data_IF_285562563811
#
_entry.id   IF_285562563811
#
_cell.length_a   1.000
_cell.length_b   1.000
_cell.length_c   1.000
_cell.angle_alpha   90.00
_cell.angle_beta   90.00
_cell.angle_gamma   90.00
#
_symmetry.space_group_name_H-M   'P 1'
#
loop_
_entity.id
_entity.type
_entity.pdbx_description
1 polymer ?
#
# COMPACT_ATOMS: atom_id res chain seq x y z
N UNK A 1 17.56 -12.35 16.87
CA UNK A 1 17.64 -11.32 17.48
C UNK A 1 15.97 -10.47 17.36
N UNK A 2 15.01 -10.98 18.26
CA UNK A 2 13.93 -10.25 18.53
C UNK A 2 14.30 -8.84 19.05
N UNK A 3 14.17 -7.84 17.92
CA UNK A 3 14.29 -6.74 18.01
C UNK A 3 12.83 -6.16 18.69
N UNK A 4 12.95 -6.00 20.25
CA UNK A 4 11.75 -5.13 20.61
C UNK A 4 11.87 -4.26 20.05
N UNK A 5 11.02 -3.71 19.12
CA UNK A 5 10.38 -2.65 18.92
C UNK A 5 10.06 -1.61 20.14
N UNK A 6 10.71 -0.37 20.55
CA UNK A 6 10.51 0.48 22.12
C UNK A 6 9.17 0.96 21.98
N UNK A 7 8.36 0.47 22.24
CA UNK A 7 6.83 0.43 22.58
C UNK A 7 6.52 1.80 22.61
N UNK A 8 7.28 2.63 22.94
CA UNK A 8 7.24 4.17 23.78
C UNK A 8 6.83 5.28 22.99
N UNK A 9 7.52 5.09 21.40
CA UNK A 9 7.19 6.04 20.87
C UNK A 9 6.06 6.46 20.17
N UNK A 10 4.81 5.17 20.02
CA UNK A 10 3.39 5.21 19.52
C UNK A 10 2.59 6.01 20.33
N UNK A 11 2.85 5.28 21.76
CA UNK A 11 1.92 5.95 22.79
C UNK A 11 2.24 7.77 23.26
N UNK A 12 3.37 8.17 22.62
CA UNK A 12 3.43 9.97 23.72
C UNK A 12 2.37 10.56 22.96
N UNK A 13 2.68 10.60 21.15
CA UNK A 13 1.49 11.66 20.60
C UNK A 13 0.19 11.63 20.85
N UNK A 14 -0.51 10.45 21.03
CA UNK A 14 -1.97 10.62 21.19
C UNK A 14 -1.96 10.94 22.77
N UNK A 15 -1.40 10.57 23.80
CA UNK A 15 -1.06 11.59 25.15
C UNK A 15 -0.98 12.71 25.17
N UNK A 16 -0.23 13.61 24.00
CA UNK A 16 0.16 14.79 24.30
C UNK A 16 -0.84 15.32 23.47
N UNK A 17 -1.60 14.98 22.58
CA UNK A 17 -2.67 15.64 21.83
C UNK A 17 -4.16 15.79 23.03
N UNK A 18 -4.14 14.50 23.94
CA UNK A 18 -5.18 14.29 24.92
C UNK A 18 -5.09 15.23 25.56
N UNK A 19 -3.61 15.64 26.30
CA UNK A 19 -3.29 16.75 26.93
C UNK A 19 -3.76 18.20 27.14
N UNK A 20 -3.24 18.02 25.42
CA UNK A 20 -3.66 19.74 24.70
C UNK A 20 -5.48 19.77 25.08
N UNK A 21 -6.09 18.68 24.50
CA UNK A 21 -7.27 18.82 24.05
C UNK A 21 -7.98 18.93 25.31
N UNK A 22 -7.46 18.72 26.56
CA UNK A 22 -7.88 18.88 27.99
C UNK A 22 -7.83 19.95 28.22
N UNK A 23 -6.37 20.76 27.83
CA UNK A 23 -5.63 21.90 28.62
C UNK A 23 -6.55 23.25 28.12
N UNK A 24 -6.99 22.81 26.75
CA UNK A 24 -7.96 23.86 25.78
C UNK A 24 -9.08 23.68 26.79
N UNK A 25 -10.09 22.95 26.60
CA UNK A 25 -11.20 22.22 27.16
C UNK A 25 -11.25 23.97 28.94
N UNK A 26 -10.32 23.09 29.57
CA UNK A 26 -9.92 23.80 30.78
C UNK A 26 -10.09 25.29 30.51
N UNK A 27 -9.33 25.77 29.68
CA UNK A 27 -8.75 27.31 29.19
C UNK A 27 -9.74 27.95 28.92
N UNK A 28 -11.09 27.61 28.16
CA UNK A 28 -11.97 27.89 27.31
C UNK A 28 -13.27 27.62 28.52
N UNK A 29 -13.14 26.87 29.66
CA UNK A 29 -13.71 26.85 30.49
C UNK A 29 -13.68 28.24 31.46
N UNK A 30 -12.41 28.15 31.35
CA UNK A 30 -12.08 29.38 32.31
C UNK A 30 -12.03 31.30 31.76
N UNK A 31 -12.34 31.32 30.24
CA UNK A 31 -12.81 32.33 29.80
C UNK A 31 -14.00 32.43 29.17
N UNK A 32 -15.15 31.87 29.70
CA UNK A 32 -16.54 31.10 29.63
C UNK A 32 -17.20 32.40 30.40
N UNK A 33 -18.43 32.94 29.98
CA UNK A 33 -19.46 34.06 30.27
C UNK A 33 -19.23 33.94 31.97
N UNK A 34 -19.69 33.37 32.93
CA UNK A 34 -19.66 32.52 33.68
C UNK A 34 -18.52 32.97 34.73
N UNK A 35 -17.28 33.53 34.11
CA UNK A 35 -15.73 33.36 34.58
C UNK A 35 -15.29 32.36 35.03
N UNK A 36 -13.96 31.67 36.27
CA UNK A 36 -13.58 31.28 36.10
C UNK A 36 -14.06 30.45 37.09
N UNK A 37 -14.54 29.17 37.41
CA UNK A 37 -15.07 28.82 38.74
C UNK A 37 -14.45 28.10 39.70
N UNK A 38 -15.11 28.49 41.22
CA UNK A 38 -14.22 28.75 42.38
C UNK A 38 -14.35 27.89 43.20
N UNK A 39 -14.54 26.30 42.50
CA UNK A 39 -14.81 25.15 43.16
C UNK A 39 -14.48 24.08 42.46
N UNK A 40 -13.70 22.96 43.03
CA UNK A 40 -13.42 21.62 42.07
C UNK A 40 -14.80 20.88 41.30
N UNK A 41 -15.78 20.98 42.46
CA UNK A 41 -17.34 20.58 41.52
C UNK A 41 -17.45 21.30 40.46
N UNK A 42 -17.20 22.50 41.11
CA UNK A 42 -17.79 23.84 40.31
C UNK A 42 -17.28 23.40 38.48
N UNK A 43 -15.58 23.59 38.30
CA UNK A 43 -14.66 23.14 37.79
C UNK A 43 -15.28 21.88 36.48
N UNK A 44 -15.93 20.95 37.18
CA UNK A 44 -15.76 19.70 36.65
C UNK A 44 -17.48 20.00 36.14
N UNK A 45 -18.49 20.44 36.75
CA UNK A 45 -19.48 20.55 35.53
C UNK A 45 -19.13 21.70 34.94
N UNK A 46 -18.78 22.44 34.68
CA UNK A 46 -18.62 23.53 33.51
C UNK A 46 -17.22 23.13 32.29
N UNK A 47 -16.27 21.97 33.00
CA UNK A 47 -15.91 21.90 31.79
C UNK A 47 -16.00 20.39 30.90
N UNK A 48 -17.15 20.01 31.70
CA UNK A 48 -17.65 18.57 30.70
C UNK A 48 -18.23 18.98 29.49
N UNK A 49 -18.86 19.89 29.68
CA UNK A 49 -19.44 20.65 28.02
C UNK A 49 -18.87 20.43 27.39
N UNK A 50 -17.07 21.08 27.50
CA UNK A 50 -16.04 21.34 26.08
C UNK A 50 -15.67 20.09 26.39
N UNK A 51 -15.57 19.24 27.06
CA UNK A 51 -14.88 17.99 27.17
C UNK A 51 -15.69 17.46 25.74
N UNK A 52 -17.20 16.89 26.64
CA UNK A 52 -17.75 16.30 25.61
C UNK A 52 -18.31 16.56 23.73
N UNK A 53 -18.25 17.97 23.69
CA UNK A 53 -18.01 18.66 21.83
C UNK A 53 -16.68 18.32 21.68
N UNK A 54 -15.53 18.65 22.30
CA UNK A 54 -13.94 18.22 21.60
C UNK A 54 -13.97 16.84 21.69
N UNK A 55 -14.40 15.76 22.44
CA UNK A 55 -14.60 14.33 22.28
C UNK A 55 -15.18 14.13 20.54
N UNK A 56 -16.78 15.17 20.56
CA UNK A 56 -17.74 14.69 19.33
C UNK A 56 -16.73 14.94 17.94
N UNK A 57 -16.29 16.45 18.04
CA UNK A 57 -15.03 16.63 17.25
C UNK A 57 -13.63 15.73 16.95
N UNK A 58 -13.32 14.95 18.00
CA UNK A 58 -12.09 14.39 17.86
C UNK A 58 -12.71 12.83 16.99
N UNK A 59 -13.96 12.18 17.26
CA UNK A 59 -14.56 11.51 16.66
C UNK A 59 -15.08 11.93 15.19
N UNK A 60 -15.16 12.91 14.91
CA UNK A 60 -15.56 13.08 13.53
C UNK A 60 -14.09 13.35 12.80
N UNK A 61 -12.79 13.63 13.40
CA UNK A 61 -11.88 14.16 12.45
C UNK A 61 -11.60 12.61 12.43
N UNK A 62 -11.77 11.62 13.74
CA UNK A 62 -11.32 9.86 13.49
C UNK A 62 -12.02 9.34 11.93
N UNK A 63 -13.32 9.26 11.67
CA UNK A 63 -13.89 9.32 10.78
C UNK A 63 -13.80 9.66 9.35
N UNK A 64 -13.14 11.22 9.46
CA UNK A 64 -12.79 11.53 8.10
C UNK A 64 -10.94 10.38 7.83
N UNK A 65 -10.50 10.32 8.75
CA UNK A 65 -9.31 9.92 8.39
C UNK A 65 -9.00 8.62 7.98
N UNK A 66 -10.14 7.30 8.87
CA UNK A 66 -10.76 6.33 8.65
C UNK A 66 -10.66 6.28 7.27
N UNK A 67 -11.69 6.88 6.42
CA UNK A 67 -12.72 7.02 5.61
C UNK A 67 -11.75 7.18 4.55
N UNK A 68 -11.13 8.32 4.34
CA UNK A 68 -10.03 8.69 3.52
C UNK A 68 -8.82 7.76 3.49
N UNK A 69 -8.22 7.25 4.34
CA UNK A 69 -7.27 6.29 4.49
C UNK A 69 -7.46 4.46 4.63
N UNK A 70 -8.86 4.36 4.06
CA UNK A 70 -9.90 2.84 4.36
C UNK A 70 -8.04 1.62 4.28
N UNK A 71 -7.28 1.65 3.81
CA UNK A 71 -5.84 0.58 3.77
C UNK A 71 -5.60 0.59 5.25
N UNK A 72 -5.16 1.97 5.23
CA UNK A 72 -4.61 2.00 6.34
C UNK A 72 -4.66 2.81 7.35
N UNK A 73 -6.11 2.76 8.21
CA UNK A 73 -6.71 4.08 8.88
C UNK A 73 -5.94 3.69 10.38
N UNK A 74 -5.34 3.24 10.81
CA UNK A 74 -4.52 2.89 12.36
C UNK A 74 -3.35 3.51 11.97
N UNK A 75 -2.73 3.41 11.12
CA UNK A 75 -1.03 3.60 10.80
C UNK A 75 -1.22 5.23 10.58
N UNK A 76 -2.57 5.99 9.28
CA UNK A 76 -2.51 7.42 9.41
C UNK A 76 -3.04 7.87 10.72
N UNK A 77 -3.80 7.16 11.53
CA UNK A 77 -4.35 7.71 12.89
C UNK A 77 -3.12 8.18 13.76
N UNK A 78 -2.25 7.23 13.81
CA UNK A 78 -0.95 7.05 14.87
C UNK A 78 0.18 8.33 14.16
N UNK A 79 -0.23 8.92 13.22
CA UNK A 79 0.40 9.48 12.01
C UNK A 79 0.85 10.89 12.79
N UNK A 80 1.99 11.48 12.69
CA UNK A 80 1.64 13.26 13.60
C UNK A 80 0.77 13.89 12.78
N UNK A 81 0.82 14.25 11.43
CA UNK A 81 -0.42 14.50 10.83
C UNK A 81 -1.96 14.20 10.81
N UNK A 82 -2.38 12.96 11.19
CA UNK A 82 -3.29 12.58 11.53
C UNK A 82 -3.60 12.81 13.06
N UNK A 83 -3.05 13.16 13.90
CA UNK A 83 -2.87 13.34 15.17
C UNK A 83 -3.06 14.88 15.00
N UNK A 84 -2.54 15.70 13.97
CA UNK A 84 -2.75 16.82 13.66
C UNK A 84 -4.21 17.39 13.47
N UNK A 85 -4.99 16.43 12.34
CA UNK A 85 -5.80 16.51 11.52
C UNK A 85 -7.49 16.46 13.16
N UNK A 86 -6.76 15.08 13.78
CA UNK A 86 -7.79 15.07 14.68
C UNK A 86 -7.89 15.72 15.58
N UNK A 87 -6.48 16.17 16.07
CA UNK A 87 -6.75 17.58 17.25
C UNK A 87 -7.14 18.88 16.73
N UNK A 88 -6.58 19.12 15.94
CA UNK A 88 -7.45 20.24 14.57
C UNK A 88 -9.02 20.32 14.77
N UNK A 89 -9.72 19.28 14.50
CA UNK A 89 -11.32 19.14 14.59
C UNK A 89 -11.73 19.12 15.74
N UNK A 90 -11.18 18.19 17.16
CA UNK A 90 -10.98 18.80 18.42
C UNK A 90 -11.13 19.88 18.85
N UNK A 91 -10.17 20.77 18.75
CA UNK A 91 -9.60 22.21 19.09
C UNK A 91 -11.14 23.11 18.47
N UNK A 92 -11.25 22.78 17.15
CA UNK A 92 -12.22 23.63 16.45
C UNK A 92 -13.39 23.84 16.89
N UNK A 93 -14.79 22.44 17.46
CA UNK A 93 -15.46 21.95 17.77
C UNK A 93 -15.36 22.58 19.19
N UNK A 94 -14.23 23.10 20.32
CA UNK A 94 -14.29 23.27 21.75
C UNK A 94 -14.42 24.49 21.35
N UNK A 95 -13.59 25.02 20.26
CA UNK A 95 -13.71 26.38 19.92
C UNK A 95 -15.02 27.62 19.50
N UNK A 96 -15.80 26.48 18.27
CA UNK A 96 -16.89 27.05 17.69
C UNK A 96 -17.79 27.11 19.44
N UNK A 97 -17.86 26.00 20.39
CA UNK A 97 -18.71 26.04 21.52
C UNK A 97 -18.90 26.98 22.37
N UNK A 98 -16.93 27.48 22.90
CA UNK A 98 -17.27 28.67 23.48
C UNK A 98 -17.82 29.70 22.84
N UNK A 99 -17.47 29.94 21.22
CA UNK A 99 -18.37 31.18 20.71
C UNK A 99 -19.42 31.44 20.97
N UNK A 100 -20.37 29.95 20.56
CA UNK A 100 -21.85 30.61 20.74
C UNK A 100 -22.17 30.32 22.33
N UNK A 101 -21.58 29.37 23.00
CA UNK A 101 -21.77 29.56 24.73
C UNK A 101 -21.60 31.39 25.26
N UNK A 102 -20.66 31.71 24.13
CA UNK A 102 -20.63 33.36 24.42
C UNK A 102 -21.32 34.02 24.44
N UNK A 103 -21.92 33.90 22.80
CA UNK A 103 -22.79 34.95 22.27
C UNK A 103 -24.60 34.96 22.75
N UNK A 104 -24.71 32.94 23.13
CA UNK A 104 -26.15 32.84 23.38
C UNK A 104 -25.97 31.86 25.08
N UNK A 105 -25.81 33.06 25.86
CA UNK A 105 -25.49 32.17 27.14
C UNK A 105 -27.04 31.68 28.03
N UNK A 106 -28.18 32.09 27.56
CA UNK A 106 -29.05 31.33 27.87
C UNK A 106 -29.53 30.46 27.25
N UNK A 107 -28.60 29.89 26.25
CA UNK A 107 -29.46 28.67 25.39
C UNK A 107 -29.38 26.99 26.50
N UNK A 108 -30.22 26.40 26.27
CA UNK A 108 -30.56 25.13 26.76
C UNK A 108 -28.79 24.37 26.48
N UNK A 109 -27.84 24.24 27.42
CA UNK A 109 -26.66 23.35 27.49
C UNK A 109 -26.45 22.10 26.82
N UNK A 110 -27.49 21.44 26.75
CA UNK A 110 -27.63 20.35 26.13
C UNK A 110 -27.68 20.39 25.04
N UNK A 111 -28.90 21.40 24.19
CA UNK A 111 -28.59 21.50 22.95
C UNK A 111 -27.74 21.92 22.13
N UNK A 112 -26.86 22.81 22.46
CA UNK A 112 -26.03 23.80 22.31
C UNK A 112 -24.66 22.58 22.49
N UNK A 113 -24.71 21.83 23.04
CA UNK A 113 -23.70 20.71 23.60
C UNK A 113 -23.88 19.98 22.01
N UNK A 114 -24.74 19.50 21.78
CA UNK A 114 -25.52 18.67 20.73
C UNK A 114 -25.44 19.29 19.45
N UNK A 115 -25.59 20.59 19.08
CA UNK A 115 -25.87 21.53 17.85
C UNK A 115 -24.52 21.86 17.29
N UNK A 116 -23.58 21.83 18.49
CA UNK A 116 -22.34 22.29 17.96
C UNK A 116 -21.04 21.00 17.62
N UNK A 117 -21.56 19.89 18.36
CA UNK A 117 -20.42 18.81 18.78
C UNK A 117 -20.94 18.25 16.72
N UNK A 118 -22.78 18.58 16.43
CA UNK A 118 -22.90 17.74 15.13
C UNK A 118 -22.58 19.10 13.88
N UNK A 119 -23.15 20.26 14.60
CA UNK A 119 -23.09 21.10 13.23
C UNK A 119 -21.84 21.93 13.05
N UNK A 120 -20.65 21.64 14.15
CA UNK A 120 -19.79 22.93 13.91
C UNK A 120 -19.06 22.44 12.73
N UNK A 121 -18.88 21.07 11.99
CA UNK A 121 -18.36 21.08 10.41
C UNK A 121 -19.04 22.05 9.50
N UNK A 122 -20.27 22.19 9.34
CA UNK A 122 -20.95 23.11 8.82
C UNK A 122 -20.64 24.67 8.88
N UNK A 123 -20.62 25.16 10.05
CA UNK A 123 -19.64 26.51 10.74
C UNK A 123 -18.28 26.70 9.95
N UNK A 124 -17.47 25.78 10.09
CA UNK A 124 -16.19 25.81 9.41
C UNK A 124 -16.44 26.23 8.01
N UNK A 125 -17.28 25.36 7.40
CA UNK A 125 -17.22 25.26 5.87
C UNK A 125 -17.82 26.89 5.43
N UNK A 126 -18.71 27.50 6.65
CA UNK A 126 -19.13 28.86 6.22
C UNK A 126 -18.15 30.16 5.98
N UNK A 127 -18.60 31.04 4.80
CA UNK A 127 -17.56 31.95 4.42
C UNK A 127 -18.14 32.94 5.33
N UNK A 128 -17.38 33.69 5.97
CA UNK A 128 -17.64 34.76 7.06
C UNK A 128 -16.83 35.92 6.23
N UNK A 129 -17.95 36.59 6.07
CA UNK A 129 -17.63 38.17 5.45
C UNK A 129 -17.62 39.06 6.47
N UNK A 130 -16.34 39.21 6.88
CA UNK A 130 -15.78 40.34 7.72
C UNK A 130 -16.37 41.91 7.28
N UNK A 131 -15.89 42.50 6.54
CA UNK A 131 -16.36 43.90 5.83
C UNK A 131 -16.73 43.46 4.75
N UNK A 132 -18.52 44.02 3.92
CA UNK A 132 -18.98 44.10 2.66
C UNK A 132 -18.80 45.56 2.93
N UNK A 133 -18.22 45.94 1.81
CA UNK A 133 -17.61 47.21 1.54
C UNK A 133 -18.69 48.01 0.37
N UNK A 134 -19.49 48.44 1.29
CA UNK A 134 -20.53 49.98 0.60
C UNK A 134 -20.54 50.71 0.10
N UNK A 135 -19.74 50.84 -0.92
CA UNK A 135 -18.84 51.94 -1.50
C UNK A 135 -18.53 51.25 -2.85
N UNK A 136 -19.75 51.98 -4.06
CA UNK A 136 -19.43 51.42 -5.36
C UNK A 136 -18.04 51.67 -6.17
N UNK A 137 -16.99 51.52 -5.70
CA UNK A 137 -15.96 51.33 -6.04
C UNK A 137 -15.40 49.97 -6.10
N UNK A 138 -14.48 49.23 -7.23
CA UNK A 138 -13.83 47.98 -7.32
C UNK A 138 -13.15 47.61 -5.91
N UNK A 139 -13.70 47.97 -5.10
CA UNK A 139 -12.47 47.36 -3.44
C UNK A 139 -13.16 46.08 -2.96
N UNK A 140 -12.46 44.76 -3.18
CA UNK A 140 -12.73 43.32 -2.78
C UNK A 140 -12.90 43.37 -1.52
N UNK A 141 -14.79 42.58 -1.04
CA UNK A 141 -14.82 42.34 0.04
C UNK A 141 -13.72 41.58 0.80
N UNK A 142 -13.80 42.05 1.85
CA UNK A 142 -12.26 41.21 3.21
C UNK A 142 -13.26 39.97 3.80
N UNK A 143 -13.53 38.67 3.10
CA UNK A 143 -14.09 37.69 3.28
C UNK A 143 -12.79 36.46 3.97
N UNK A 144 -12.82 35.97 5.04
CA UNK A 144 -12.25 35.26 5.55
C UNK A 144 -12.64 33.51 5.51
N UNK A 145 -12.30 33.40 4.05
CA UNK A 145 -12.55 31.89 3.96
C UNK A 145 -11.99 30.75 4.89
N UNK A 146 -12.52 30.46 6.06
CA UNK A 146 -12.51 28.87 7.04
C UNK A 146 -12.36 27.86 6.38
N UNK A 147 -13.03 27.92 5.64
CA UNK A 147 -13.58 26.55 5.07
C UNK A 147 -12.37 26.31 4.02
N UNK A 148 -11.55 27.27 2.98
CA UNK A 148 -11.02 26.94 2.28
C UNK A 148 -9.26 26.56 3.30
N UNK A 149 -8.96 27.35 4.38
CA UNK A 149 -7.93 27.30 5.05
C UNK A 149 -7.60 25.86 5.66
N UNK A 150 -9.05 25.30 6.08
CA UNK A 150 -9.27 24.07 6.28
C UNK A 150 -9.33 22.93 5.48
N UNK A 151 -9.24 23.14 4.19
CA UNK A 151 -9.63 22.29 3.21
C UNK A 151 -7.82 22.17 2.36
N UNK A 152 -7.23 23.21 2.52
CA UNK A 152 -5.52 23.36 2.01
C UNK A 152 -5.01 22.63 3.40
N UNK A 153 -5.28 22.35 4.82
CA UNK A 153 -4.91 22.03 5.64
C UNK A 153 -4.91 20.57 5.50
N UNK A 154 -5.92 19.92 5.43
CA UNK A 154 -6.93 18.57 5.66
C UNK A 154 -5.63 18.23 3.62
N UNK A 155 -5.68 18.87 2.88
CA UNK A 155 -5.04 18.56 1.75
C UNK A 155 -3.44 18.11 2.19
N UNK A 156 -2.81 18.91 2.61
CA UNK A 156 -1.27 19.18 3.16
C UNK A 156 -1.45 17.95 4.04
N UNK A 157 -2.07 17.26 5.07
CA UNK A 157 -2.30 16.66 6.45
C UNK A 157 -2.20 15.10 5.25
N UNK A 158 -3.25 14.93 4.06
CA UNK A 158 -3.58 13.98 3.36
C UNK A 158 -2.46 13.47 2.16
N UNK A 159 -1.48 14.55 1.94
CA UNK A 159 -0.19 14.32 1.16
C UNK A 159 0.77 13.79 2.38
N UNK A 160 0.74 14.39 3.03
CA UNK A 160 1.83 14.09 4.13
C UNK A 160 1.94 12.45 4.73
N UNK A 161 0.91 12.50 5.12
CA UNK A 161 0.39 11.01 5.67
C UNK A 161 0.72 9.99 4.26
N UNK A 162 -0.01 10.12 3.22
CA UNK A 162 -0.14 9.15 2.01
C UNK A 162 2.21 9.24 1.60
N UNK A 163 2.70 10.33 1.74
CA UNK A 163 4.34 9.91 1.58
C UNK A 163 4.84 9.09 2.60
N UNK A 164 4.67 9.81 3.67
CA UNK A 164 4.97 8.84 5.07
C UNK A 164 4.38 6.89 4.80
N UNK A 165 3.54 6.79 4.07
CA UNK A 165 3.11 5.38 4.18
C UNK A 165 3.70 4.99 2.56
N UNK A 166 3.71 5.92 1.30
CA UNK A 166 4.75 5.78 0.36
C UNK A 166 6.60 5.35 0.81
N UNK A 167 6.93 5.74 1.47
CA UNK A 167 7.99 5.78 2.62
C UNK A 167 8.47 4.20 3.01
N UNK A 168 7.18 4.06 4.13
CA UNK A 168 6.84 2.56 4.93
C UNK A 168 6.99 1.46 3.39
N UNK A 169 6.20 1.76 2.28
CA UNK A 169 5.67 0.57 1.46
C UNK A 169 6.83 0.06 0.60
N UNK A 170 7.76 1.19 -0.12
CA UNK A 170 8.92 1.17 -0.59
C UNK A 170 9.69 -0.26 -0.16
N UNK A 171 9.92 -0.20 0.98
CA UNK A 171 11.37 -1.56 1.30
C UNK A 171 10.50 -2.48 1.49
N UNK A 172 9.44 -2.51 1.72
CA UNK A 172 8.13 -3.89 1.80
C UNK A 172 8.49 -4.12 0.32
N UNK A 173 7.99 -3.54 -0.48
CA UNK A 173 7.37 -4.18 -2.53
C UNK A 173 8.85 -4.68 -2.82
N UNK A 174 10.06 -3.72 -2.56
CA UNK A 174 11.60 -4.61 -2.92
C UNK A 174 11.62 -5.80 -2.29
N UNK A 175 11.23 -5.73 -1.15
CA UNK A 175 11.78 -7.24 -0.40
C UNK A 175 10.61 -8.37 -1.23
N UNK A 176 9.86 -7.87 -1.34
CA UNK A 176 8.71 -8.79 -2.46
C UNK A 176 9.40 -9.52 -3.11
N UNK A 177 9.61 -8.21 -4.31
CA UNK A 177 10.07 -8.41 -5.49
C UNK A 177 11.75 -9.25 -5.51
N UNK A 178 12.39 -9.09 -4.77
CA UNK A 178 13.60 -9.77 -4.55
C UNK A 178 13.49 -11.33 -4.24
N UNK A 179 12.40 -11.58 -3.31
CA UNK A 179 12.06 -12.83 -3.03
C UNK A 179 11.40 -13.83 -4.02
N UNK A 180 10.48 -12.87 -4.64
CA UNK A 180 9.53 -14.32 -6.11
C UNK A 180 10.29 -13.11 -7.08
N UNK A 181 11.32 -13.50 -7.73
CA UNK A 181 12.42 -13.06 -8.70
C UNK A 181 10.96 -13.15 -10.08
N UNK A 182 10.84 -14.14 -10.27
CA UNK A 182 9.89 -14.61 -11.50
C UNK A 182 8.26 -13.69 -11.52
N UNK A 183 7.97 -13.31 -12.32
CA UNK A 183 6.86 -12.33 -12.53
C UNK A 183 6.05 -13.39 -12.62
N UNK A 184 5.72 -14.57 -12.96
CA UNK A 184 4.76 -15.54 -12.50
C UNK A 184 4.48 -16.04 -11.45
N UNK A 185 5.46 -15.79 -10.46
CA UNK A 185 5.54 -16.08 -8.98
C UNK A 185 4.91 -15.19 -8.00
N UNK A 186 4.99 -13.85 -8.69
CA UNK A 186 4.18 -12.84 -8.16
C UNK A 186 3.09 -12.07 -8.11
N UNK A 187 2.57 -12.77 -9.86
CA UNK A 187 1.09 -13.01 -10.52
C UNK A 187 0.22 -14.13 -9.23
N UNK A 188 0.89 -14.92 -9.04
CA UNK A 188 0.32 -16.46 -8.69
C UNK A 188 0.25 -15.96 -7.04
N UNK A 189 1.15 -15.41 -6.51
CA UNK A 189 0.83 -14.92 -5.49
C UNK A 189 0.16 -13.27 -5.11
N UNK A 190 -0.66 -12.44 -5.86
CA UNK A 190 -0.99 -11.59 -6.09
C UNK A 190 -2.42 -12.24 -6.01
N UNK A 191 -2.84 -13.46 -7.24
CA UNK A 191 -3.65 -13.52 -7.36
C UNK A 191 -4.60 -14.98 -6.12
N UNK A 192 -3.53 -15.37 -5.50
CA UNK A 192 -4.24 -15.91 -3.97
C UNK A 192 -4.20 -14.91 -2.91
N UNK A 193 -3.47 -13.77 -3.00
CA UNK A 193 -4.19 -12.68 -2.10
C UNK A 193 -5.23 -12.18 -2.29
N UNK A 194 -5.94 -11.91 -3.64
CA UNK A 194 -6.76 -11.62 -3.86
C UNK A 194 -8.24 -12.89 -3.41
N UNK A 195 -8.21 -14.05 -3.78
CA UNK A 195 -8.74 -15.11 -3.82
C UNK A 195 -9.41 -15.30 -1.97
N UNK A 196 -7.59 -14.91 -1.69
CA UNK A 196 -7.93 -14.96 -0.30
C UNK A 196 -8.78 -14.49 0.94
N UNK A 197 -8.65 -12.87 -0.03
CA UNK A 197 -9.93 -11.81 1.00
C UNK A 197 -11.36 -12.28 0.53
N UNK A 198 -11.65 -12.53 2.16
CA UNK A 198 -13.23 -12.90 2.17
C UNK A 198 -13.73 -11.32 2.09
N UNK A 199 -13.17 -10.40 2.07
CA UNK A 199 -14.25 -9.34 2.24
C UNK A 199 -14.68 -8.58 1.00
N UNK A 200 -13.95 -8.96 -0.28
CA UNK A 200 -14.37 -8.66 -1.47
C UNK A 200 -15.94 -9.31 -1.80
N UNK A 201 -16.81 -8.38 -2.73
CA UNK A 201 -18.05 -9.60 -3.33
C UNK A 201 -17.18 -10.52 -4.98
N UNK A 202 -18.02 -11.05 -4.99
CA UNK A 202 -17.55 -11.45 -6.28
C UNK A 202 -17.38 -10.94 -7.49
N UNK A 203 -18.19 -9.38 -7.74
CA UNK A 203 -17.87 -8.61 -8.85
C UNK A 203 -16.55 -7.91 -8.19
N UNK A 204 -16.26 -7.62 -7.05
CA UNK A 204 -15.03 -6.63 -6.89
C UNK A 204 -13.78 -7.56 -7.20
N UNK A 205 -14.36 -8.97 -6.65
CA UNK A 205 -12.69 -9.72 -6.59
C UNK A 205 -12.52 -10.12 -8.48
N UNK A 206 -13.37 -10.27 -9.24
CA UNK A 206 -13.55 -10.10 -10.65
C UNK A 206 -12.76 -9.08 -11.14
N UNK A 207 -13.32 -7.85 -10.76
CA UNK A 207 -12.44 -6.47 -11.34
C UNK A 207 -11.36 -6.39 -11.24
N UNK A 208 -11.14 -6.77 -9.37
CA UNK A 208 -9.27 -7.12 -9.04
C UNK A 208 -8.41 -8.01 -10.36
N UNK A 209 -8.91 -8.97 -10.53
CA UNK A 209 -8.24 -10.13 -11.21
C UNK A 209 -8.21 -9.68 -12.89
N UNK A 210 -9.19 -9.29 -13.16
CA UNK A 210 -9.00 -8.54 -14.61
C UNK A 210 -7.90 -7.40 -14.93
N UNK A 211 -7.74 -6.55 -13.74
CA UNK A 211 -6.88 -5.59 -13.99
C UNK A 211 -5.63 -5.79 -13.72
N UNK A 212 -5.69 -7.39 -12.66
CA UNK A 212 -4.48 -7.34 -12.58
C UNK A 212 -3.88 -8.57 -13.79
N UNK A 213 -4.22 -9.01 -14.62
CA UNK A 213 -4.29 -9.78 -15.68
C UNK A 213 -3.63 -8.63 -17.05
N UNK A 214 -4.69 -7.25 -17.07
CA UNK A 214 -4.42 -6.49 -17.87
C UNK A 214 -3.37 -5.76 -17.55
N UNK A 215 -2.92 -6.03 -16.58
CA UNK A 215 -1.54 -5.11 -15.90
C UNK A 215 -0.15 -6.19 -16.29
N UNK A 216 -0.41 -7.61 -16.47
CA UNK A 216 0.42 -8.52 -16.99
C UNK A 216 0.71 -8.62 -18.55
N UNK A 217 -0.40 -8.23 -19.16
CA UNK A 217 -0.36 -8.39 -20.46
C UNK A 217 0.36 -7.08 -21.12
N UNK A 218 0.06 -6.38 -20.83
CA UNK A 218 0.72 -4.86 -21.27
C UNK A 218 2.31 -4.65 -21.66
N UNK A 219 1.73 -4.58 -22.99
CA UNK A 219 3.57 -4.96 -23.86
C UNK A 219 4.26 -3.46 -23.31
N UNK A 220 3.89 -2.31 -23.50
CA UNK A 220 4.38 -1.12 -23.39
C UNK A 220 4.80 -1.21 -21.79
N UNK A 221 4.75 -1.65 -20.73
CA UNK A 221 5.53 -1.38 -19.19
C UNK A 221 6.75 -2.56 -19.33
N UNK A 222 7.84 -1.78 -18.90
CA UNK A 222 9.38 -2.61 -18.44
C UNK A 222 8.78 -4.10 -17.68
N UNK A 223 9.04 -4.94 -17.72
CA UNK A 223 9.22 -6.03 -16.59
C UNK A 223 9.81 -6.07 -15.31
N UNK A 224 10.31 -4.97 -14.83
CA UNK A 224 10.66 -4.47 -13.42
C UNK A 224 9.44 -3.99 -13.25
N UNK A 225 8.84 -2.88 -13.87
CA UNK A 225 7.61 -2.09 -13.43
C UNK A 225 6.42 -3.10 -13.39
N UNK A 226 6.50 -4.21 -13.98
CA UNK A 226 5.28 -4.83 -14.00
C UNK A 226 5.70 -5.89 -12.07
N UNK A 227 6.93 -6.51 -12.37
CA UNK A 227 6.91 -6.72 -11.02
C UNK A 227 6.70 -5.87 -9.57
N UNK A 228 7.24 -4.85 -9.91
CA UNK A 228 7.00 -3.96 -8.97
C UNK A 228 5.51 -3.64 -8.13
N UNK A 229 4.83 -3.41 -9.46
CA UNK A 229 3.72 -3.25 -9.40
C UNK A 229 2.59 -4.64 -8.77
N UNK A 230 2.79 -6.00 -9.28
CA UNK A 230 2.21 -7.32 -8.55
C UNK A 230 3.01 -7.23 -6.93
N UNK A 231 4.12 -6.94 -7.19
CA UNK A 231 4.33 -7.16 -5.35
C UNK A 231 3.88 -5.73 -4.41
N UNK A 232 3.39 -4.21 -5.03
CA UNK A 232 2.33 -3.63 -4.86
C UNK A 232 0.86 -4.28 -4.62
N UNK A 233 0.46 -4.54 -5.15
CA UNK A 233 -0.77 -5.04 -5.57
C UNK A 233 -1.21 -6.24 -4.17
N UNK A 234 0.22 -7.30 -4.37
CA UNK A 234 0.01 -8.07 -2.92
C UNK A 234 0.21 -7.39 -1.38
N UNK A 235 0.88 -6.12 -1.41
CA UNK A 235 0.98 -5.20 -0.22
C UNK A 235 -0.21 -4.44 0.02
N UNK A 236 -0.75 -4.06 -0.83
CA UNK A 236 -2.62 -3.43 -0.80
C UNK A 236 -3.71 -4.13 -0.20
N UNK A 237 -3.48 -5.60 -1.00
CA UNK A 237 -4.41 -6.26 -0.96
C UNK A 237 -4.38 -7.21 0.26
N UNK A 238 -3.51 -7.57 0.66
CA UNK A 238 -3.38 -8.23 1.70
C UNK A 238 -2.50 -7.56 3.23
N UNK A 239 -2.59 -6.49 3.02
CA UNK A 239 -2.00 -5.40 3.81
C UNK A 239 -0.26 -6.24 4.17
N UNK A 240 0.52 -5.40 5.42
CA UNK A 240 2.03 -5.16 5.28
C UNK A 240 2.29 -6.71 6.75
N UNK A 241 1.15 -7.02 6.97
CA UNK A 241 0.97 -8.43 8.13
C UNK A 241 1.39 -9.82 6.93
N UNK A 242 0.63 -9.53 5.84
CA UNK A 242 0.46 -10.74 4.95
C UNK A 242 1.74 -10.50 4.39
N UNK A 243 2.35 -9.67 3.61
CA UNK A 243 3.43 -9.15 2.56
C UNK A 243 5.13 -10.04 3.89
N UNK A 244 4.56 -9.59 4.78
CA UNK A 244 6.17 -9.97 5.60
C UNK A 244 6.05 -11.50 6.03
N UNK A 245 4.90 -12.03 6.33
CA UNK A 245 4.38 -13.27 6.30
C UNK A 245 4.96 -14.01 5.01
N UNK A 246 4.66 -13.89 3.82
CA UNK A 246 5.15 -13.72 2.53
C UNK A 246 6.29 -13.85 2.53
N UNK A 247 7.11 -13.07 2.90
CA UNK A 247 8.64 -12.75 2.95
C UNK A 247 9.23 -13.77 3.47
N UNK A 248 8.51 -14.01 5.25
CA UNK A 248 9.11 -14.99 5.95
C UNK A 248 9.41 -16.28 5.23
N UNK A 249 7.70 -17.15 4.89
CA UNK A 249 7.46 -17.94 4.61
C UNK A 249 8.57 -18.54 3.11
N UNK A 250 8.72 -17.40 2.33
CA UNK A 250 9.70 -17.90 1.46
C UNK A 250 10.93 -17.88 1.89
N UNK A 251 11.66 -17.26 2.37
CA UNK A 251 12.70 -17.09 3.24
C UNK A 251 13.70 -18.52 3.58
N UNK A 252 12.28 -19.17 4.57
CA UNK A 252 12.50 -20.16 5.11
C UNK A 252 12.21 -21.80 4.23
N UNK A 253 11.62 -21.52 2.76
CA UNK A 253 12.04 -22.10 1.67
C UNK A 253 13.16 -21.88 1.01
N UNK A 254 14.02 -21.04 1.31
CA UNK A 254 15.43 -20.60 0.25
C UNK A 254 15.96 -21.89 0.91
N UNK A 255 16.73 -22.66 -0.03
CA UNK A 255 18.21 -23.62 0.15
C UNK A 255 19.22 -22.43 1.02
N UNK A 256 20.16 -22.92 1.87
CA UNK A 256 20.93 -22.70 2.20
C UNK A 256 22.04 -21.81 1.58
N UNK A 257 22.52 -20.16 1.39
CA UNK A 257 23.43 -19.83 0.40
C UNK A 257 24.22 -20.06 0.06
N UNK A 258 24.84 -20.93 0.47
CA UNK A 258 26.11 -22.23 -0.39
C UNK A 258 25.15 -22.69 -1.63
N UNK A 259 23.94 -23.12 -1.35
CA UNK A 259 23.61 -23.88 -2.64
C UNK A 259 23.03 -23.15 -3.39
N UNK A 260 23.40 -21.50 -4.04
CA UNK A 260 23.21 -20.68 -4.86
C UNK A 260 24.23 -20.38 -5.01
N UNK A 261 25.38 -20.35 -4.56
CA UNK A 261 26.55 -20.09 -4.83
C UNK A 261 27.07 -20.98 -6.08
N UNK A 262 26.69 -22.38 -6.15
CA UNK A 262 26.89 -23.60 -7.42
C UNK A 262 25.72 -23.94 -8.38
N UNK A 263 24.57 -23.07 -8.12
CA UNK A 263 23.65 -23.24 -9.73
C UNK A 263 23.85 -22.21 -10.61
N UNK A 264 24.25 -23.01 -11.51
CA UNK A 264 25.14 -22.05 -12.99
C UNK A 264 24.12 -21.23 -13.24
N UNK A 265 24.65 -20.27 -13.47
CA UNK A 265 23.90 -19.28 -14.77
C UNK A 265 23.05 -19.52 -15.72
N UNK A 266 21.47 -19.34 -15.73
CA UNK A 266 20.33 -19.86 -16.87
C UNK A 266 21.01 -19.50 -18.38
N UNK A 267 21.46 -17.53 -18.41
CA UNK A 267 21.65 -17.46 -19.91
C UNK A 267 23.32 -18.18 -20.08
N UNK A 268 24.22 -18.69 -19.17
CA UNK A 268 25.44 -18.91 -19.60
C UNK A 268 25.10 -20.68 -20.13
N UNK A 269 24.19 -21.11 -19.13
CA UNK A 269 23.72 -22.51 -19.63
C UNK A 269 23.07 -22.98 -20.94
N UNK A 270 22.18 -21.90 -21.11
CA UNK A 270 21.29 -22.10 -22.34
C UNK A 270 22.39 -21.41 -23.96
N UNK A 271 23.39 -20.28 -23.43
CA UNK A 271 24.22 -19.86 -24.39
C UNK A 271 25.19 -21.17 -24.80
N UNK A 272 26.23 -21.62 -23.54
CA UNK A 272 27.18 -22.97 -23.81
C UNK A 272 26.01 -24.11 -24.79
N UNK A 273 25.42 -24.37 -24.16
CA UNK A 273 24.62 -25.37 -25.43
C UNK A 273 24.09 -25.08 -26.77
N UNK A 274 23.78 -23.81 -26.79
CA UNK A 274 23.81 -23.35 -27.77
C UNK A 274 24.54 -22.99 -29.11
N UNK A 275 26.18 -23.20 -28.35
CA UNK A 275 27.52 -22.88 -29.03
C UNK A 275 27.73 -24.32 -29.16
N UNK A 276 27.76 -25.33 -27.80
CA UNK A 276 28.75 -26.49 -28.19
C UNK A 276 28.09 -27.47 -29.31
N UNK A 277 26.89 -27.36 -28.92
CA UNK A 277 25.53 -28.54 -29.24
C UNK A 277 25.10 -28.71 -30.72
N UNK A 278 25.31 -29.53 -31.94
CA UNK A 278 24.62 -28.79 -32.99
C UNK A 278 23.26 -29.42 -33.23
N UNK A 279 22.43 -29.01 -34.09
CA UNK A 279 21.23 -28.55 -33.74
C UNK A 279 20.14 -30.05 -33.75
N UNK A 280 20.98 -31.41 -34.38
CA UNK A 280 20.23 -32.79 -33.98
C UNK A 280 20.47 -33.07 -32.28
N UNK A 281 21.62 -32.43 -32.14
CA UNK A 281 22.07 -33.08 -30.80
C UNK A 281 20.86 -31.92 -29.72
N UNK A 282 20.47 -30.92 -30.12
CA UNK A 282 19.92 -30.16 -29.52
C UNK A 282 18.38 -30.25 -29.48
N UNK A 283 17.81 -30.85 -30.61
CA UNK A 283 16.75 -32.11 -31.03
C UNK A 283 16.59 -32.96 -30.06
N UNK A 284 17.76 -33.97 -29.99
CA UNK A 284 17.34 -35.13 -29.16
C UNK A 284 17.39 -34.64 -27.67
N UNK A 285 17.87 -33.84 -27.42
CA UNK A 285 18.05 -33.49 -25.90
C UNK A 285 16.69 -32.83 -25.49
N UNK A 286 15.97 -31.81 -26.52
CA UNK A 286 14.58 -31.42 -26.38
C UNK A 286 13.82 -32.69 -26.35
N UNK A 287 13.63 -33.67 -26.80
CA UNK A 287 12.47 -34.60 -26.85
C UNK A 287 12.72 -35.26 -25.71
N UNK A 288 14.28 -35.79 -25.64
CA UNK A 288 14.33 -36.38 -23.98
C UNK A 288 13.57 -35.83 -22.89
N UNK A 289 13.84 -34.06 -22.87
CA UNK A 289 12.75 -33.63 -22.25
C UNK A 289 11.56 -33.69 -22.21
N UNK A 290 10.83 -33.24 -23.47
CA UNK A 290 9.51 -33.58 -23.83
C UNK A 290 9.09 -35.30 -22.69
N UNK A 291 9.53 -36.27 -23.55
CA UNK A 291 9.72 -37.12 -22.82
C UNK A 291 9.59 -37.47 -21.14
N UNK A 292 10.85 -36.45 -20.58
CA UNK A 292 10.69 -37.28 -19.11
C UNK A 292 9.44 -36.17 -18.55
N UNK A 293 9.04 -34.91 -18.63
CA UNK A 293 8.81 -33.90 -18.26
C UNK A 293 7.06 -33.73 -18.46
N UNK A 294 6.41 -34.03 -19.95
CA UNK A 294 5.14 -33.85 -20.13
C UNK A 294 4.47 -34.91 -20.30
N UNK A 295 3.50 -35.03 -20.35
CA UNK A 295 2.30 -35.95 -20.18
C UNK A 295 0.65 -35.57 -21.10
N UNK A 296 0.10 -36.35 -21.88
CA UNK A 296 -1.07 -36.44 -22.85
C UNK A 296 -1.05 -35.05 -24.00
N UNK A 297 -1.73 -34.34 -23.63
CA UNK A 297 -1.93 -33.64 -24.61
C UNK A 297 -0.79 -32.29 -25.05
N UNK A 298 -0.50 -32.09 -23.33
CA UNK A 298 1.46 -31.49 -23.60
C UNK A 298 2.45 -31.47 -24.14
N UNK A 299 2.81 -32.97 -24.42
CA UNK A 299 3.47 -33.17 -24.73
C UNK A 299 3.86 -33.99 -26.42
N UNK A 300 2.24 -33.52 -27.15
CA UNK A 300 2.09 -33.58 -28.31
C UNK A 300 2.49 -32.27 -29.07
N UNK A 301 2.16 -31.27 -28.08
CA UNK A 301 2.28 -29.58 -28.39
C UNK A 301 4.02 -29.48 -28.11
N UNK A 302 4.45 -30.45 -27.31
CA UNK A 302 5.81 -30.02 -27.21
C UNK A 302 6.75 -30.39 -27.90
N UNK A 303 6.44 -31.55 -28.86
CA UNK A 303 7.13 -32.50 -29.27
C UNK A 303 6.86 -31.94 -30.64
N UNK A 304 5.13 -31.29 -31.15
CA UNK A 304 5.66 -30.54 -32.52
C UNK A 304 6.02 -28.87 -32.18
N UNK A 305 6.20 -28.55 -31.10
CA UNK A 305 7.41 -27.19 -31.15
C UNK A 305 8.81 -27.90 -31.14
N UNK A 306 9.51 -28.86 -30.54
CA UNK A 306 10.84 -29.44 -30.43
C UNK A 306 10.83 -29.82 -32.37
N UNK A 307 10.31 -30.54 -32.98
CA UNK A 307 10.12 -30.97 -35.04
C UNK A 307 10.05 -30.35 -35.50
N UNK A 308 9.11 -28.86 -35.15
CA UNK A 308 8.93 -27.67 -35.82
C UNK A 308 10.15 -26.68 -35.75
N UNK A 309 10.39 -26.69 -34.86
CA UNK A 309 11.85 -25.30 -34.56
C UNK A 309 13.18 -25.82 -35.21
N UNK A 310 13.18 -27.22 -34.96
CA UNK A 310 14.28 -28.28 -35.92
C UNK A 310 14.56 -28.07 -37.14
N UNK A 311 13.41 -28.29 -37.75
CA UNK A 311 12.88 -28.44 -39.64
C UNK A 311 12.27 -27.71 -40.08
N UNK A 312 12.52 -26.04 -39.23
CA UNK A 312 12.12 -24.65 -39.72
C UNK A 312 13.16 -24.32 -40.46
N UNK A 313 13.56 -24.72 -41.86
CA UNK A 313 14.36 -24.10 -42.95
C UNK A 313 14.42 -22.50 -43.17
N UNK A 314 12.92 -22.33 -42.65
CA UNK A 314 12.90 -20.58 -43.38
C UNK A 314 13.96 -20.05 -41.79
N UNK A 315 14.32 -20.70 -40.62
CA UNK A 315 14.80 -19.61 -39.65
C UNK A 315 16.64 -20.14 -39.82
N UNK A 316 17.44 -19.08 -39.33
CA UNK A 316 18.51 -19.27 -39.42
C UNK A 316 19.09 -20.25 -38.27
N UNK A 317 19.88 -21.48 -38.68
CA UNK A 317 20.14 -22.06 -38.05
C UNK A 317 20.68 -21.81 -36.64
N UNK A 318 21.43 -20.36 -36.03
CA UNK A 318 21.91 -20.19 -34.86
C UNK A 318 20.49 -19.95 -34.00
N UNK A 319 19.63 -19.39 -34.49
CA UNK A 319 18.32 -18.97 -34.28
C UNK A 319 17.27 -20.10 -33.34
N UNK A 320 17.78 -21.08 -34.22
CA UNK A 320 16.69 -22.32 -34.00
C UNK A 320 17.34 -23.42 -33.26
N UNK A 321 18.90 -23.04 -33.04
CA UNK A 321 20.11 -23.78 -31.79
C UNK A 321 19.65 -22.95 -30.69
N UNK A 322 19.50 -21.55 -30.33
CA UNK A 322 19.23 -20.76 -29.11
C UNK A 322 17.85 -21.11 -28.44
N UNK A 323 16.75 -21.09 -29.53
CA UNK A 323 15.49 -21.40 -29.14
C UNK A 323 15.80 -22.90 -28.36
N UNK A 324 15.71 -24.20 -29.18
CA UNK A 324 16.06 -25.53 -28.95
C UNK A 324 16.64 -25.08 -27.33
N UNK A 325 17.54 -24.66 -27.21
CA UNK A 325 19.11 -24.43 -26.04
C UNK A 325 18.05 -23.79 -24.83
N UNK A 326 17.11 -22.50 -25.20
CA UNK A 326 16.32 -21.98 -24.00
C UNK A 326 15.13 -23.11 -23.83
N UNK A 327 14.29 -24.05 -24.73
CA UNK A 327 13.44 -24.50 -24.70
C UNK A 327 14.05 -25.68 -23.33
N UNK A 328 15.45 -26.48 -23.75
CA UNK A 328 15.86 -27.73 -22.60
C UNK A 328 15.87 -27.26 -20.80
N UNK A 329 16.40 -25.71 -21.52
CA UNK A 329 16.58 -25.22 -19.37
C UNK A 329 15.43 -24.95 -19.17
N UNK A 330 14.46 -24.10 -19.85
CA UNK A 330 13.10 -23.47 -19.69
C UNK A 330 12.49 -25.24 -19.26
N UNK A 331 11.83 -26.07 -19.75
CA UNK A 331 10.72 -27.14 -19.80
C UNK A 331 11.73 -28.36 -18.62
N UNK A 332 13.32 -29.07 -19.20
CA UNK A 332 14.23 -29.49 -18.62
C UNK A 332 14.39 -29.03 -17.14
N UNK A 333 14.83 -27.90 -16.76
CA UNK A 333 15.41 -27.26 -15.72
C UNK A 333 16.58 -27.40 -15.81
N UNK A 334 17.24 -26.33 -14.98
CA UNK A 334 18.27 -25.59 -15.10
C UNK A 334 19.80 -27.03 -14.43
N UNK A 335 19.21 -27.74 -14.06
CA UNK A 335 20.31 -28.59 -13.18
C UNK A 335 20.27 -29.65 -14.25
N UNK A 336 19.72 -30.05 -15.12
CA UNK A 336 19.60 -31.11 -16.37
C UNK A 336 20.30 -30.15 -17.33
N UNK A 337 20.07 -29.35 -17.51
CA UNK A 337 20.69 -28.76 -18.62
C UNK A 337 22.58 -28.48 -18.60
N UNK A 338 22.72 -28.05 -17.37
CA UNK A 338 23.72 -27.86 -17.01
C UNK A 338 25.14 -29.27 -16.67
N UNK A 339 24.39 -30.34 -16.68
CA UNK A 339 24.53 -32.22 -16.30
C UNK A 339 25.12 -32.10 -17.75
N UNK A 340 24.17 -31.93 -18.43
CA UNK A 340 24.27 -32.37 -20.06
C UNK A 340 25.05 -31.69 -20.75
N UNK A 341 25.40 -30.32 -20.71
CA UNK A 341 25.97 -29.49 -20.72
C UNK A 341 27.80 -29.88 -20.44
N UNK A 342 27.66 -30.00 -19.23
CA UNK A 342 29.30 -30.40 -18.78
C UNK A 342 29.39 -31.80 -19.23
N UNK A 343 28.40 -33.18 -19.63
CA UNK A 343 28.71 -33.99 -20.18
C UNK A 343 29.06 -34.04 -21.50
N UNK A 344 28.99 -33.16 -22.51
CA UNK A 344 29.51 -32.87 -23.96
C UNK A 344 30.85 -32.53 -23.21
N UNK A 345 30.97 -31.18 -22.65
CA UNK A 345 32.72 -30.96 -22.47
C UNK A 345 33.22 -31.81 -21.84
N UNK A 346 32.90 -33.34 -21.69
CA UNK A 346 33.64 -34.72 -20.76
C UNK A 346 33.95 -35.43 -21.72
N UNK A 347 33.42 -35.45 -22.99
CA UNK A 347 33.34 -36.49 -24.32
C UNK A 347 34.98 -36.41 -24.62
N UNK A 348 35.69 -37.10 -24.90
CA UNK A 348 36.74 -37.15 -25.49
C UNK A 348 36.76 -36.87 -27.18
N UNK A 349 37.37 -35.68 -27.69
CA UNK A 349 37.32 -35.30 -28.86
C UNK A 349 38.09 -36.40 -30.05
#
# INVERSE_FOLDING_TARGET
MKRRRAPGRYALGPILLALLLIGLSILLTALGPDGPPTGGRAWLTAVVPYLVVTLLGVIVGLAELASTFADYPMDAVVSGWGLGLVGLNGMMAAIVFAVVRFYAPETNLFLLVLGVGIGFQALIRTKFTLAKQFSGGEGGDLSLNLGWLYEQFQALCKTQIDQALMRRRQPMVQRLVERYPSQLALFNMAYYTVVARRTFTPEEEAQQLAELTRRLQDPSLPDEVIRMTLALHILETGGEGHARALIEAASRRAPPAAAAAEMPDREAVTRGLAERLDLDALKGLALEVVERVAAGDVRDEWQAYVEGTADDAASPEPVRRTSLARFIVDKGGLAFAAERLNAVAEAPS
#
